data_IF_888089048751
#
_entry.id   IF_888089048751
#
_cell.length_a   1.000
_cell.length_b   1.000
_cell.length_c   1.000
_cell.angle_alpha   90.00
_cell.angle_beta   90.00
_cell.angle_gamma   90.00
#
_symmetry.space_group_name_H-M   'P 1'
#
loop_
_entity.id
_entity.type
_entity.pdbx_description
1 polymer ?
#
# COMPACT_ATOMS: atom_id res chain seq x y z
N UNK A 1 -11.75 -2.02 -1.14
CA UNK A 1 -11.58 -3.37 -1.65
C UNK A 1 -10.45 -3.34 -1.60
N UNK A 2 -9.63 -4.62 -1.23
CA UNK A 2 -7.11 -4.61 -1.71
C UNK A 2 -7.93 -5.18 -2.94
N UNK A 3 -7.39 -4.86 -4.05
CA UNK A 3 -6.91 -5.19 -5.15
C UNK A 3 -5.63 -5.09 -5.29
N UNK A 4 -4.63 -6.49 -5.87
CA UNK A 4 -3.42 -6.08 -6.74
C UNK A 4 -3.37 -6.61 -7.75
N UNK A 5 -2.59 -5.70 -8.86
CA UNK A 5 -2.10 -5.75 -10.02
C UNK A 5 -0.91 -6.21 -10.26
N UNK A 6 -0.05 -7.10 -11.12
CA UNK A 6 1.22 -7.81 -11.22
C UNK A 6 1.30 -8.47 -10.42
N UNK A 7 0.72 -9.32 -9.77
CA UNK A 7 1.58 -10.39 -9.48
C UNK A 7 1.34 -10.35 -7.68
N UNK A 8 0.42 -9.78 -7.30
CA UNK A 8 -0.78 -9.93 -5.83
C UNK A 8 -1.62 -10.12 -6.26
N UNK A 9 -2.58 -10.55 -5.45
CA UNK A 9 -4.30 -10.19 -5.08
C UNK A 9 -4.50 -10.63 -3.69
N UNK A 10 -4.46 -9.83 -2.77
CA UNK A 10 -4.68 -9.98 -1.47
C UNK A 10 -6.33 -9.92 -1.28
N UNK A 11 -7.20 -10.73 -1.39
CA UNK A 11 -8.18 -10.64 -0.33
C UNK A 11 -8.07 -11.49 1.08
N UNK A 12 -8.47 -10.88 1.61
CA UNK A 12 -8.47 -11.55 3.30
C UNK A 12 -9.16 -12.82 3.58
N UNK A 13 -8.49 -13.79 3.41
CA UNK A 13 -8.93 -14.69 3.90
C UNK A 13 -7.96 -16.12 4.67
N UNK A 14 -7.66 -16.38 5.76
CA UNK A 14 -7.30 -17.51 6.82
C UNK A 14 -5.71 -18.03 6.25
N UNK A 15 -4.93 -17.51 5.03
CA UNK A 15 -4.32 -17.72 4.80
C UNK A 15 -3.28 -17.70 4.06
N UNK A 16 -1.88 -17.74 4.16
CA UNK A 16 -0.22 -17.50 3.85
C UNK A 16 -0.91 -16.82 2.46
N UNK A 17 0.39 -15.45 2.02
CA UNK A 17 0.59 -14.47 0.96
C UNK A 17 1.05 -15.40 -0.44
N UNK A 18 0.36 -16.06 -1.29
CA UNK A 18 0.92 -16.76 -2.18
C UNK A 18 0.68 -15.56 -3.54
N UNK A 19 1.08 -15.40 -4.08
CA UNK A 19 1.47 -14.79 -5.92
C UNK A 19 0.42 -15.18 -6.34
N UNK A 20 -0.54 -14.57 -7.20
CA UNK A 20 -1.35 -15.01 -8.00
C UNK A 20 -0.88 -15.54 -9.37
N UNK A 21 -1.20 -17.05 -9.45
CA UNK A 21 -0.48 -17.48 -10.70
C UNK A 21 -1.70 -17.92 -11.80
N UNK A 22 -2.72 -17.63 -11.50
CA UNK A 22 -3.90 -17.84 -12.45
C UNK A 22 -4.65 -16.40 -13.19
N UNK A 23 -5.29 -16.66 -14.26
CA UNK A 23 -6.11 -15.61 -14.94
C UNK A 23 -7.01 -15.45 -14.33
N UNK A 24 -7.96 -16.79 -13.71
CA UNK A 24 -9.24 -16.81 -13.07
C UNK A 24 -9.13 -15.72 -11.61
N UNK A 25 -8.27 -15.66 -10.78
CA UNK A 25 -8.07 -14.77 -10.03
C UNK A 25 -7.94 -12.98 -10.09
N UNK A 26 -8.06 -12.59 -11.11
CA UNK A 26 -7.91 -11.06 -11.95
C UNK A 26 -9.83 -10.80 -12.04
N UNK A 27 -10.15 -12.02 -13.08
CA UNK A 27 -11.22 -11.49 -13.52
C UNK A 27 -12.61 -11.84 -12.49
N UNK A 28 -12.09 -12.68 -11.25
CA UNK A 28 -12.95 -12.71 -10.02
C UNK A 28 -13.02 -11.36 -9.26
N UNK A 29 -12.22 -10.71 -9.64
CA UNK A 29 -11.58 -9.48 -8.68
C UNK A 29 -12.47 -8.60 -9.68
N UNK A 30 -12.32 -8.13 -10.60
CA UNK A 30 -13.15 -7.23 -11.70
C UNK A 30 -13.82 -7.22 -11.43
N UNK A 31 -15.00 -8.35 -11.26
CA UNK A 31 -16.49 -8.70 -11.21
C UNK A 31 -16.82 -8.44 -9.96
N UNK A 32 -15.98 -8.51 -8.71
CA UNK A 32 -16.51 -8.04 -7.49
C UNK A 32 -16.41 -6.31 -7.62
N UNK A 33 -15.05 -5.30 -8.15
CA UNK A 33 -14.85 -4.29 -8.55
C UNK A 33 -16.74 -3.65 -9.14
N UNK A 34 -16.68 -4.03 -10.05
CA UNK A 34 -18.26 -3.38 -11.34
C UNK A 34 -19.17 -3.62 -10.16
N UNK A 35 -19.49 -5.01 -9.45
CA UNK A 35 -20.76 -5.52 -8.80
C UNK A 35 -20.90 -4.22 -7.60
N UNK A 36 -19.80 -4.16 -6.86
CA UNK A 36 -20.07 -3.30 -5.74
C UNK A 36 -19.13 -1.60 -5.64
N UNK A 37 -18.80 -1.48 -6.77
CA UNK A 37 -18.18 -0.36 -7.46
C UNK A 37 -17.48 0.26 -5.91
N UNK A 38 -16.80 -0.11 -4.71
CA UNK A 38 -15.76 0.68 -4.00
C UNK A 38 -15.62 2.26 -4.05
N UNK A 39 -15.69 2.81 -3.32
CA UNK A 39 -15.08 4.31 -3.53
C UNK A 39 -13.58 4.07 -3.45
N UNK A 40 -12.73 3.52 -3.04
CA UNK A 40 -11.45 3.39 -2.77
C UNK A 40 -11.24 2.07 -3.20
N UNK A 41 -10.04 2.07 -3.64
CA UNK A 41 -9.06 0.61 -3.64
C UNK A 41 -7.45 0.33 -3.58
N UNK A 42 -7.09 -0.41 -2.76
CA UNK A 42 -5.89 -0.28 -2.29
C UNK A 42 -5.13 -1.12 -2.82
N UNK A 43 -4.64 -0.72 -3.92
CA UNK A 43 -3.23 -2.14 -4.98
C UNK A 43 -1.92 -2.62 -3.35
N UNK A 44 -1.88 -3.43 -4.07
CA UNK A 44 -0.29 -4.19 -2.76
C UNK A 44 0.23 -4.51 -4.05
N UNK A 45 1.55 -4.60 -3.71
CA UNK A 45 3.07 -5.37 -3.90
C UNK A 45 3.18 -4.55 -5.22
N UNK A 46 2.81 -2.97 -5.48
CA UNK A 46 3.29 -2.19 -7.04
C UNK A 46 4.43 -1.99 -6.84
N UNK A 47 5.15 -2.14 -8.09
CA UNK A 47 6.65 -2.01 -8.37
C UNK A 47 7.37 -0.99 -8.57
N UNK A 48 6.27 -0.59 -9.59
CA UNK A 48 6.15 0.12 -10.52
C UNK A 48 4.76 1.20 -10.84
N UNK A 49 5.26 2.44 -12.37
CA UNK A 49 3.87 2.83 -11.88
C UNK A 49 3.17 2.12 -13.16
N UNK A 50 3.23 1.50 -14.55
CA UNK A 50 2.75 0.39 -14.84
C UNK A 50 1.81 -0.17 -14.53
N UNK A 51 2.05 -0.46 -13.09
CA UNK A 51 1.02 -1.72 -12.42
C UNK A 51 0.05 -0.92 -12.10
N UNK A 52 -0.11 0.76 -11.36
CA UNK A 52 -1.24 1.08 -11.66
C UNK A 52 -2.10 1.76 -12.44
N UNK A 53 -1.27 2.08 -13.72
CA UNK A 53 -1.70 2.39 -14.92
C UNK A 53 -3.12 1.21 -15.79
N UNK A 54 -2.02 0.27 -15.39
CA UNK A 54 -2.80 -0.98 -16.30
C UNK A 54 -4.11 -1.16 -15.01
N UNK A 55 -4.17 -1.00 -13.67
CA UNK A 55 -5.24 -1.51 -12.82
C UNK A 55 -6.17 -0.15 -13.60
N UNK A 56 -5.45 0.98 -13.34
CA UNK A 56 -6.74 2.31 -13.58
C UNK A 56 -6.89 1.81 -15.11
N UNK A 57 -7.01 1.45 -16.40
CA UNK A 57 -7.37 1.05 -17.17
C UNK A 57 -8.11 -0.05 -17.58
N UNK A 58 -7.69 -1.13 -16.53
CA UNK A 58 -8.48 -2.12 -16.06
C UNK A 58 -9.95 -2.28 -15.69
N UNK A 59 -9.86 -1.39 -14.99
CA UNK A 59 -11.48 -0.92 -13.94
C UNK A 59 -12.29 0.15 -14.76
N UNK A 60 -11.61 0.90 -15.38
CA UNK A 60 -12.01 1.92 -16.11
C UNK A 60 -13.95 1.97 -16.87
N UNK A 61 -14.33 2.74 -16.40
CA UNK A 61 -15.96 2.67 -16.94
C UNK A 61 -16.40 4.09 -16.38
N UNK A 62 -17.24 4.48 -17.83
CA UNK A 62 -17.79 5.66 -17.58
C UNK A 62 -18.20 6.63 -16.30
N UNK A 63 -18.77 5.60 -15.76
CA UNK A 63 -19.56 6.29 -14.31
C UNK A 63 -18.77 5.65 -12.84
N UNK A 64 -17.61 5.23 -13.38
CA UNK A 64 -16.93 4.35 -11.95
C UNK A 64 -15.39 5.18 -12.00
N UNK A 65 -15.18 5.70 -11.16
CA UNK A 65 -13.70 6.26 -10.79
C UNK A 65 -13.35 6.60 -9.36
N UNK A 66 -12.91 5.25 -8.70
CA UNK A 66 -12.81 4.80 -7.68
C UNK A 66 -11.19 5.90 -7.03
N UNK A 67 -10.88 6.12 -5.57
CA UNK A 67 -9.59 6.41 -5.34
C UNK A 67 -8.97 4.93 -5.19
N UNK A 68 -7.86 5.57 -5.98
CA UNK A 68 -6.35 4.17 -5.95
C UNK A 68 -5.56 4.37 -5.23
N UNK A 69 -5.08 3.75 -4.31
CA UNK A 69 -4.73 4.11 -3.31
C UNK A 69 -3.19 2.54 -3.44
N UNK A 70 -2.20 3.58 -3.63
CA UNK A 70 -0.67 2.35 -3.95
C UNK A 70 -0.09 2.24 -2.46
N UNK A 71 -0.17 0.48 -2.11
CA UNK A 71 0.97 0.18 -1.15
C UNK A 71 2.66 -0.06 -1.45
N UNK A 72 3.68 0.98 -0.93
CA UNK A 72 4.99 0.78 -0.89
C UNK A 72 5.13 -0.36 0.15
N UNK A 73 5.89 -1.64 -0.46
CA UNK A 73 5.90 -2.86 0.40
C UNK A 73 7.55 -3.20 -0.25
N UNK A 74 8.01 -3.11 -1.13
CA UNK A 74 9.03 -3.29 -1.29
C UNK A 74 10.31 -2.67 -1.67
N UNK A 75 11.20 -2.75 -1.80
CA UNK A 75 12.60 -2.17 -2.20
C UNK A 75 12.58 -1.21 -3.76
N UNK A 76 11.53 -2.32 -4.52
CA UNK A 76 11.70 -1.44 -5.75
C UNK A 76 10.72 -0.48 -5.77
N UNK A 77 9.39 -0.56 -5.14
CA UNK A 77 8.66 0.21 -4.79
C UNK A 77 9.17 1.49 -4.31
N UNK A 78 9.84 1.55 -3.36
CA UNK A 78 10.89 2.54 -3.00
C UNK A 78 11.69 3.41 -3.85
N UNK A 79 11.97 2.24 -4.92
CA UNK A 79 12.94 3.05 -5.68
C UNK A 79 12.37 4.11 -6.88
N UNK A 80 10.96 3.27 -7.14
CA UNK A 80 10.47 4.15 -7.97
C UNK A 80 9.17 4.99 -7.48
N UNK A 81 9.53 5.10 -6.36
CA UNK A 81 8.07 5.99 -5.37
C UNK A 81 7.68 7.25 -5.72
N UNK A 82 8.78 8.04 -6.62
CA UNK A 82 8.01 9.40 -7.34
C UNK A 82 7.41 9.03 -8.70
N UNK A 83 7.58 7.82 -9.51
CA UNK A 83 6.86 7.64 -10.47
C UNK A 83 5.29 7.36 -10.52
N UNK A 84 5.50 6.12 -8.99
CA UNK A 84 4.28 5.78 -8.54
C UNK A 84 3.47 6.79 -7.43
N UNK A 85 4.07 7.75 -7.13
CA UNK A 85 3.03 8.94 -6.60
C UNK A 85 2.19 9.96 -7.26
N UNK A 86 3.16 9.77 -8.98
CA UNK A 86 2.48 10.36 -9.64
C UNK A 86 0.76 10.08 -11.09
N UNK A 87 0.87 8.70 -10.55
CA UNK A 87 -0.13 7.92 -11.37
C UNK A 87 -1.27 7.16 -10.29
N UNK A 88 -0.97 7.37 -8.62
CA UNK A 88 -1.41 7.09 -7.86
C UNK A 88 -2.39 8.12 -7.04
N UNK A 89 -3.41 7.90 -6.30
CA UNK A 89 -4.49 9.09 -6.18
C UNK A 89 -4.11 9.28 -4.47
N UNK A 90 -3.93 8.36 -3.59
CA UNK A 90 -3.19 8.28 -2.27
C UNK A 90 -1.94 6.89 -2.54
N UNK A 91 -1.51 7.68 -1.41
CA UNK A 91 -0.09 6.08 -0.83
C UNK A 91 -0.13 5.51 0.32
N UNK A 92 -0.19 4.45 0.79
CA UNK A 92 0.77 3.72 2.03
C UNK A 92 1.72 3.07 2.12
N UNK A 93 2.20 3.72 2.88
CA UNK A 93 3.50 2.86 3.51
C UNK A 93 3.10 1.56 4.51
N UNK A 94 3.45 0.84 3.68
CA UNK A 94 2.82 -0.45 4.41
C UNK A 94 4.31 -1.49 5.11
N UNK A 95 4.75 -0.44 6.48
CA UNK A 95 5.66 -1.14 7.25
C UNK A 95 6.08 -2.66 7.47
N UNK A 96 5.16 -3.54 8.12
CA UNK A 96 5.04 -4.75 7.77
C UNK A 96 6.02 -5.70 6.52
N UNK A 97 5.03 -5.54 5.92
CA UNK A 97 6.41 -5.91 4.49
C UNK A 97 7.40 -5.39 3.87
N UNK A 98 7.35 -4.11 4.21
CA UNK A 98 8.92 -3.03 3.82
C UNK A 98 9.62 -3.81 4.65
N UNK A 99 9.66 -3.77 5.69
CA UNK A 99 10.63 -3.70 6.68
C UNK A 99 11.07 -5.11 6.86
N UNK A 100 10.36 -6.47 6.31
CA UNK A 100 10.84 -7.52 5.85
C UNK A 100 12.03 -7.43 4.64
N UNK A 101 11.63 -6.53 3.43
CA UNK A 101 12.09 -6.15 2.22
C UNK A 101 13.38 -5.85 2.15
N UNK A 102 13.41 -4.64 3.26
CA UNK A 102 14.85 -3.55 3.23
C UNK A 102 15.32 -3.35 4.65
N UNK A 103 14.61 -4.76 5.41
CA UNK A 103 15.40 -4.62 7.15
C UNK A 103 14.41 -3.41 7.76
N UNK A 104 14.78 -3.40 8.93
CA UNK A 104 14.57 -2.75 9.91
C UNK A 104 15.19 -1.51 10.04
N UNK A 105 16.46 -1.63 9.58
CA UNK A 105 17.09 -0.09 9.79
C UNK A 105 17.21 0.79 8.61
N UNK A 106 16.64 -0.01 7.35
CA UNK A 106 16.41 1.65 6.79
C UNK A 106 15.50 1.22 6.57
N UNK A 107 14.31 1.04 7.30
CA UNK A 107 12.51 1.43 6.97
C UNK A 107 11.96 2.62 7.65
N UNK A 108 12.55 3.59 8.38
CA UNK A 108 13.02 5.00 9.09
C UNK A 108 13.48 5.77 7.61
N UNK A 109 14.61 5.61 6.68
CA UNK A 109 14.70 6.24 5.86
C UNK A 109 13.73 5.88 4.71
N UNK A 110 13.81 4.75 4.84
CA UNK A 110 12.16 4.65 3.33
C UNK A 110 10.99 5.23 3.84
N UNK A 111 10.77 5.14 5.06
CA UNK A 111 9.54 6.28 5.52
C UNK A 111 9.58 7.65 5.24
N UNK A 112 10.71 8.41 5.67
CA UNK A 112 10.84 9.80 5.37
C UNK A 112 11.21 10.35 4.07
N UNK A 113 11.77 9.81 3.10
CA UNK A 113 11.95 9.76 1.85
C UNK A 113 10.46 9.55 1.16
N UNK A 114 9.20 8.60 1.40
CA UNK A 114 8.12 8.42 1.30
C UNK A 114 7.54 8.99 1.42
N UNK A 115 7.34 9.85 2.37
CA UNK A 115 6.43 10.77 3.00
C UNK A 115 7.00 12.12 2.57
N UNK A 116 7.94 12.77 2.46
CA UNK A 116 8.84 13.93 2.00
C UNK A 116 8.21 14.08 0.63
N UNK A 117 8.53 12.83 -0.35
CA UNK A 117 7.93 12.68 -1.88
C UNK A 117 6.31 13.11 -2.14
N UNK A 118 5.84 12.64 -1.29
CA UNK A 118 4.21 12.68 -1.54
C UNK A 118 4.00 14.21 -0.55
N UNK A 119 4.76 14.92 0.24
CA UNK A 119 4.25 16.26 0.72
C UNK A 119 4.67 17.46 -0.57
N UNK A 120 5.78 16.82 -1.13
CA UNK A 120 6.07 17.79 -2.87
C UNK A 120 4.96 17.91 -3.90
N UNK A 121 4.57 16.46 -3.67
CA UNK A 121 3.26 16.45 -5.00
C UNK A 121 2.08 16.55 -4.46
N UNK A 122 2.37 16.90 -2.98
CA UNK A 122 0.39 17.25 -2.37
C UNK A 122 -0.08 16.23 -2.46
N UNK A 123 0.40 15.14 -2.36
CA UNK A 123 -0.70 13.53 -2.24
C UNK A 123 -0.75 12.82 -0.69
N UNK A 124 -1.65 12.39 -0.30
CA UNK A 124 -1.96 11.88 0.84
C UNK A 124 -1.24 10.95 0.86
N UNK A 125 -0.07 10.78 2.52
CA UNK A 125 0.15 9.28 2.67
C UNK A 125 -0.18 9.00 3.94
N UNK A 126 -0.55 7.03 3.62
CA UNK A 126 -1.04 6.59 4.85
C UNK A 126 0.16 5.75 5.63
N UNK A 127 0.68 5.74 6.73
CA UNK A 127 1.81 5.03 7.34
C UNK A 127 0.74 3.88 8.52
N UNK A 128 1.08 2.74 8.03
CA UNK A 128 0.35 1.41 8.45
C UNK A 128 1.49 0.20 9.02
N UNK A 129 1.05 -0.82 10.13
CA UNK A 129 1.79 -1.32 10.26
C UNK A 129 2.47 -1.04 11.77
N UNK A 130 2.44 -1.81 12.19
CA UNK A 130 3.70 -1.84 13.30
C UNK A 130 3.72 -0.72 14.13
N UNK A 131 2.71 0.00 14.53
CA UNK A 131 3.04 2.07 15.26
C UNK A 131 2.48 1.34 16.54
N UNK A 132 1.78 0.83 16.61
CA UNK A 132 1.60 0.58 18.47
C UNK A 132 1.45 -1.38 18.52
N UNK A 133 2.78 -1.54 17.91
CA UNK A 133 3.01 -3.36 17.68
C UNK A 133 2.56 -4.14 19.09
N UNK A 134 3.10 -3.31 19.94
CA UNK A 134 3.74 -3.61 21.71
C UNK A 134 2.18 -4.15 22.01
N UNK A 135 0.92 -3.78 21.94
CA UNK A 135 -0.71 -3.93 22.29
C UNK A 135 -0.95 -5.11 21.93
N UNK A 136 -0.07 -5.69 21.04
CA UNK A 136 -0.74 -7.07 20.68
C UNK A 136 -0.25 -8.15 21.58
N UNK A 137 0.19 -7.72 22.61
CA UNK A 137 1.06 -8.53 23.73
C UNK A 137 1.30 -7.84 25.01
N UNK A 138 1.30 -6.60 25.49
CA UNK A 138 0.62 -5.57 26.87
C UNK A 138 -0.55 -4.77 26.60
N UNK A 139 -1.33 -4.10 27.62
CA UNK A 139 -2.32 -3.65 27.63
C UNK A 139 -2.17 -2.27 27.48
N UNK A 140 -0.92 -1.98 27.23
CA UNK A 140 -0.52 -0.22 27.21
C UNK A 140 0.95 -0.33 26.26
N UNK A 141 1.00 0.63 25.54
CA UNK A 141 2.08 0.61 24.79
C UNK A 141 3.84 1.14 25.32
N UNK A 142 4.41 0.46 24.53
CA UNK A 142 5.91 0.42 25.23
C UNK A 142 6.34 2.44 24.60
N UNK A 143 7.18 2.87 25.11
CA UNK A 143 7.91 3.93 25.13
C UNK A 143 8.26 4.33 23.58
N UNK A 144 8.84 2.78 22.79
CA UNK A 144 9.34 2.61 21.65
C UNK A 144 8.27 3.17 20.85
N UNK A 145 6.66 2.20 20.95
CA UNK A 145 5.61 2.55 20.46
C UNK A 145 5.19 4.36 20.22
N UNK A 146 5.34 4.88 21.47
CA UNK A 146 5.36 6.24 21.27
C UNK A 146 6.09 7.07 20.77
N UNK A 147 7.49 6.53 20.96
CA UNK A 147 8.35 7.65 20.32
C UNK A 147 8.04 7.42 19.23
N UNK A 148 7.91 6.56 17.90
CA UNK A 148 7.80 6.28 16.34
C UNK A 148 6.70 6.63 16.41
N UNK A 149 5.26 6.50 17.24
CA UNK A 149 4.21 7.57 16.67
C UNK A 149 4.32 9.08 16.75
N UNK A 150 5.26 9.43 17.66
CA UNK A 150 5.72 10.86 18.04
C UNK A 150 6.43 11.59 16.89
N UNK A 151 7.18 10.43 15.88
CA UNK A 151 8.47 10.83 15.12
C UNK A 151 7.22 11.20 13.91
N UNK A 152 6.19 10.24 13.54
CA UNK A 152 5.13 10.31 12.57
C UNK A 152 4.14 11.37 12.29
N UNK A 153 4.11 11.43 13.52
CA UNK A 153 3.34 12.94 13.96
C UNK A 153 3.74 14.38 13.78
N UNK A 154 5.14 14.69 13.85
CA UNK A 154 5.81 15.69 13.75
C UNK A 154 6.43 15.72 12.37
N UNK A 155 6.39 14.97 11.50
CA UNK A 155 6.61 15.18 9.93
C UNK A 155 5.39 15.52 9.37
#
# INVERSE_FOLDING_TARGET
MLVSLKSGMAIASKYRFIKPTSEDIKDKCFKIIHKFKPASIVLSYIENKEDVIDFRKSIQCQIYNPTIMSKIECYSAVQNVDDIIDVSDEIMLARGCLATNIGLENLLCAQDLTLEKCIEKNKRCWIASNILKSLSSYNAPTCADICDLSHMIKQ
#
